data_IF_724305016486
#
_entry.id   IF_724305016486
#
_cell.length_a   1.000
_cell.length_b   1.000
_cell.length_c   1.000
_cell.angle_alpha   90.00
_cell.angle_beta   90.00
_cell.angle_gamma   90.00
#
_symmetry.space_group_name_H-M   'P 1'
#
loop_
_entity.id
_entity.type
_entity.pdbx_description
1 polymer ?
#
# COMPACT_ATOMS: atom_id res chain seq x y z
N UNK A 1 0.11 -9.07 22.26
CA UNK A 1 1.52 -8.86 23.45
C UNK A 1 3.06 -8.85 23.70
N UNK A 2 3.79 -9.90 22.83
CA UNK A 2 5.29 -9.73 22.94
C UNK A 2 5.22 -9.12 21.71
N UNK A 3 5.00 -8.59 20.90
CA UNK A 3 4.98 -7.83 19.82
C UNK A 3 5.24 -6.43 20.15
N UNK A 4 4.03 -5.92 20.81
CA UNK A 4 3.90 -4.62 21.34
C UNK A 4 4.62 -4.42 22.89
N UNK A 5 5.16 -5.13 23.74
CA UNK A 5 6.28 -5.15 24.23
C UNK A 5 7.59 -5.16 23.91
N UNK A 6 7.83 -5.81 23.01
CA UNK A 6 9.23 -5.60 22.33
C UNK A 6 9.36 -4.20 21.46
N UNK A 7 8.47 -3.73 20.86
CA UNK A 7 8.17 -2.65 19.85
C UNK A 7 9.20 -3.29 19.08
N UNK A 8 9.60 -1.99 17.73
CA UNK A 8 10.63 -2.00 16.80
C UNK A 8 11.26 -0.65 17.19
N UNK A 9 13.35 -0.37 16.77
CA UNK A 9 13.57 0.31 17.01
C UNK A 9 13.52 1.08 15.86
N UNK A 10 13.64 2.45 15.99
CA UNK A 10 13.80 3.75 15.71
C UNK A 10 14.87 4.45 15.24
N UNK A 11 15.75 4.81 13.78
CA UNK A 11 17.24 5.41 13.57
C UNK A 11 16.47 6.51 13.48
N UNK A 12 16.72 7.42 15.23
CA UNK A 12 16.96 8.99 15.27
C UNK A 12 17.85 9.55 14.26
N UNK A 13 18.45 9.34 14.05
CA UNK A 13 19.42 10.31 13.48
C UNK A 13 19.22 10.39 11.82
N UNK A 14 18.50 9.43 11.26
CA UNK A 14 17.72 9.68 10.13
C UNK A 14 16.75 9.76 10.17
N UNK A 15 15.63 10.00 10.94
CA UNK A 15 14.62 10.96 11.34
C UNK A 15 14.60 12.45 11.28
N UNK A 16 15.40 12.57 11.79
CA UNK A 16 15.80 13.75 12.10
C UNK A 16 16.69 14.78 10.82
N UNK A 17 17.38 13.84 10.05
CA UNK A 17 18.07 14.19 8.50
C UNK A 17 16.63 14.50 7.69
N UNK A 18 15.30 13.30 7.71
CA UNK A 18 14.38 13.21 6.66
C UNK A 18 13.64 14.72 7.38
N UNK A 19 13.38 14.29 8.20
CA UNK A 19 12.49 15.53 9.25
C UNK A 19 12.97 16.86 8.25
N UNK A 20 14.35 17.15 8.47
CA UNK A 20 14.87 18.18 7.91
C UNK A 20 14.79 18.63 6.08
N UNK A 21 15.06 16.97 5.53
CA UNK A 21 14.80 17.44 4.24
C UNK A 21 13.18 17.75 3.94
N UNK A 22 12.38 17.21 4.84
CA UNK A 22 11.20 17.34 4.28
C UNK A 22 10.60 18.71 4.55
N UNK A 23 11.24 18.81 5.46
CA UNK A 23 10.82 20.84 5.89
C UNK A 23 11.55 21.46 4.60
N UNK A 24 12.85 21.51 4.02
CA UNK A 24 13.08 22.50 2.98
C UNK A 24 12.19 21.94 1.85
N UNK A 25 11.95 20.81 1.73
CA UNK A 25 10.60 20.58 0.88
C UNK A 25 9.36 21.28 0.44
N UNK A 26 9.16 21.08 2.25
CA UNK A 26 7.76 21.76 2.32
C UNK A 26 7.73 23.48 1.78
N UNK A 27 8.67 24.10 2.36
CA UNK A 27 9.13 25.58 1.78
C UNK A 27 9.26 25.90 0.85
N UNK A 28 9.92 25.16 -0.11
CA UNK A 28 9.97 25.41 -1.83
C UNK A 28 8.68 25.19 -2.03
N UNK A 29 7.79 23.50 -2.14
CA UNK A 29 6.58 23.55 -2.57
C UNK A 29 5.65 24.93 -2.18
N UNK A 30 5.28 25.47 -1.29
CA UNK A 30 4.60 26.53 -0.51
C UNK A 30 4.66 27.57 -1.29
N UNK A 31 6.53 27.86 -1.36
CA UNK A 31 6.98 29.04 -2.04
C UNK A 31 6.23 29.10 -3.30
N UNK A 32 6.33 28.14 -4.51
CA UNK A 32 5.93 28.02 -5.64
C UNK A 32 3.83 27.79 -5.42
N UNK A 33 3.87 27.54 -4.71
CA UNK A 33 2.01 27.75 -4.33
C UNK A 33 1.48 29.43 -4.34
N UNK A 34 2.53 29.87 -3.33
CA UNK A 34 2.31 31.74 -3.27
C UNK A 34 2.68 32.43 -4.36
N UNK A 35 3.53 31.89 -5.43
CA UNK A 35 4.06 32.76 -6.18
C UNK A 35 3.01 32.23 -7.43
N UNK A 36 2.39 31.30 -7.15
CA UNK A 36 1.01 31.07 -8.50
C UNK A 36 0.06 31.55 -8.25
N UNK A 37 -0.31 31.66 -7.21
CA UNK A 37 -1.72 32.95 -6.54
C UNK A 37 -1.40 34.07 -6.11
N UNK A 38 0.05 34.75 -6.45
CA UNK A 38 0.02 36.22 -6.22
C UNK A 38 0.33 36.30 -4.49
N UNK A 39 -0.07 35.47 -3.69
CA UNK A 39 -0.45 35.89 -2.03
C UNK A 39 0.82 35.12 -1.32
N UNK A 40 0.84 35.97 0.07
CA UNK A 40 1.19 35.87 1.10
C UNK A 40 1.21 34.57 1.87
N UNK A 41 2.22 34.30 2.87
CA UNK A 41 1.97 33.53 3.75
C UNK A 41 0.47 33.88 4.93
N UNK A 42 0.68 35.00 4.83
CA UNK A 42 -0.53 35.89 6.09
C UNK A 42 -1.97 35.59 5.20
N UNK A 43 -1.93 35.95 4.19
CA UNK A 43 -3.02 35.42 3.64
C UNK A 43 -3.69 34.57 2.91
N UNK A 44 -2.69 33.33 2.97
CA UNK A 44 -3.17 32.39 2.29
C UNK A 44 -2.57 30.84 3.23
N UNK A 45 -3.81 30.19 3.49
CA UNK A 45 -3.93 28.89 4.23
C UNK A 45 -3.47 28.39 3.41
N UNK A 46 -2.33 27.49 2.58
CA UNK A 46 -2.70 26.12 1.79
C UNK A 46 -3.27 24.77 2.86
N UNK A 47 -3.57 24.79 3.64
CA UNK A 47 -4.20 23.85 4.54
C UNK A 47 -5.44 24.23 4.79
N UNK A 48 -6.33 25.13 4.47
CA UNK A 48 -7.58 25.57 4.62
C UNK A 48 -8.37 25.41 3.02
N UNK A 49 -9.54 24.13 3.25
CA UNK A 49 -10.48 23.67 1.85
C UNK A 49 -11.12 25.33 1.21
N UNK A 50 -11.39 26.28 2.49
CA UNK A 50 -12.50 27.33 2.49
C UNK A 50 -11.41 28.36 1.24
N UNK A 51 -10.14 28.22 1.62
CA UNK A 51 -9.05 29.51 0.96
C UNK A 51 -8.74 29.15 -0.11
N UNK A 52 -8.49 27.91 -0.55
CA UNK A 52 -7.97 26.93 -1.99
C UNK A 52 -9.49 27.10 -2.55
N UNK A 53 -10.71 27.16 -2.33
CA UNK A 53 -11.49 27.17 -3.35
C UNK A 53 -11.74 28.80 -3.62
N UNK A 54 -11.56 29.57 -2.27
CA UNK A 54 -11.41 31.15 -2.98
C UNK A 54 -10.21 31.44 -4.02
N UNK A 55 -9.05 30.54 -3.80
CA UNK A 55 -7.82 31.12 -4.90
C UNK A 55 -8.45 30.42 -6.58
N UNK A 56 -8.50 29.21 -6.37
CA UNK A 56 -9.35 28.40 -7.40
C UNK A 56 -10.34 29.39 -8.04
N UNK A 57 -11.43 29.56 -7.32
CA UNK A 57 -12.07 30.79 -7.91
C UNK A 57 -11.86 31.76 -8.86
N UNK A 58 -11.02 32.66 -7.96
CA UNK A 58 -10.47 33.96 -8.54
C UNK A 58 -9.75 33.47 -9.92
N UNK A 59 -9.22 32.32 -10.19
CA UNK A 59 -8.31 31.53 -11.32
C UNK A 59 -9.72 31.30 -12.18
N UNK A 60 -10.71 31.49 -11.91
CA UNK A 60 -11.83 30.75 -12.78
C UNK A 60 -11.78 29.50 -12.87
N UNK A 61 -11.17 28.43 -12.04
CA UNK A 61 -11.43 26.78 -11.91
C UNK A 61 -12.08 26.66 -10.72
N UNK A 62 -13.06 25.40 -10.97
CA UNK A 62 -14.76 25.31 -10.45
C UNK A 62 -13.97 23.80 -9.63
N UNK A 63 -14.72 23.49 -8.66
CA UNK A 63 -14.32 21.84 -8.26
C UNK A 63 -15.41 20.90 -9.57
N UNK A 64 -14.73 19.85 -9.42
CA UNK A 64 -15.36 18.92 -10.48
C UNK A 64 -16.08 18.12 -9.50
N UNK A 65 -16.21 17.96 -8.08
CA UNK A 65 -16.70 17.04 -7.30
C UNK A 65 -17.35 18.29 -6.19
N UNK A 66 -18.23 17.94 -5.77
CA UNK A 66 -19.00 18.41 -4.59
C UNK A 66 -19.34 17.73 -3.21
N UNK A 67 -19.48 18.77 -2.23
CA UNK A 67 -19.87 17.96 -0.95
C UNK A 67 -21.22 17.47 -0.51
N UNK A 68 -21.59 16.56 0.27
CA UNK A 68 -23.21 16.25 0.35
C UNK A 68 -24.24 17.27 0.36
N UNK A 69 -23.45 18.62 1.24
CA UNK A 69 -24.32 19.46 1.21
C UNK A 69 -24.36 20.47 -0.01
N UNK A 70 -23.87 20.00 -1.19
CA UNK A 70 -24.05 20.71 -2.47
C UNK A 70 -22.69 21.61 -2.75
N UNK A 71 -21.43 22.08 -1.44
CA UNK A 71 -20.89 23.33 -1.89
C UNK A 71 -19.69 22.37 -2.72
N UNK A 72 -18.29 23.09 -3.19
CA UNK A 72 -16.96 22.68 -3.99
C UNK A 72 -16.61 22.10 -2.91
N UNK A 73 -15.74 20.46 -3.09
CA UNK A 73 -15.11 19.98 -2.58
C UNK A 73 -13.70 20.33 -2.73
N UNK A 74 -12.63 20.36 -2.17
CA UNK A 74 -11.35 20.73 -2.75
C UNK A 74 -10.07 19.28 -1.95
N UNK A 75 -10.79 18.37 -1.57
CA UNK A 75 -10.61 17.44 -0.94
C UNK A 75 -9.34 16.01 -2.41
N UNK A 76 -8.74 15.50 -2.18
CA UNK A 76 -8.12 14.66 -3.29
C UNK A 76 -8.85 14.49 -4.66
N UNK A 77 -9.75 13.58 -4.53
CA UNK A 77 -10.50 13.47 -5.73
C UNK A 77 -11.48 14.44 -6.08
N UNK A 78 -11.14 15.74 -5.74
CA UNK A 78 -11.21 17.12 -6.34
C UNK A 78 -10.44 17.87 -7.27
N UNK A 79 -9.14 17.65 -6.50
CA UNK A 79 -7.98 17.99 -7.08
C UNK A 79 -7.24 17.34 -8.28
N UNK A 80 -7.52 16.15 -7.87
CA UNK A 80 -6.95 14.83 -8.82
C UNK A 80 -7.23 15.03 -10.38
N UNK A 81 -8.70 16.09 -10.57
CA UNK A 81 -8.97 15.66 -11.88
C UNK A 81 -9.18 17.52 -12.36
N UNK A 82 -8.49 18.30 -11.50
CA UNK A 82 -7.66 19.70 -11.99
C UNK A 82 -6.77 19.48 -12.78
N UNK A 83 -6.59 20.08 -14.38
CA UNK A 83 -5.90 19.94 -14.96
C UNK A 83 -4.93 21.34 -14.34
N UNK A 84 -4.09 21.85 -13.59
CA UNK A 84 -3.59 22.74 -13.10
C UNK A 84 -2.52 22.54 -12.16
N UNK A 85 -1.38 23.33 -12.89
CA UNK A 85 -0.26 22.88 -11.68
C UNK A 85 -0.38 23.06 -10.35
N UNK A 86 -1.19 24.29 -9.83
CA UNK A 86 -1.37 24.31 -8.24
C UNK A 86 -2.20 23.25 -7.46
N UNK A 87 -2.83 22.54 -8.45
CA UNK A 87 -3.68 21.75 -7.99
C UNK A 87 -2.95 20.32 -7.29
N UNK A 88 -1.79 20.25 -8.20
CA UNK A 88 -0.27 19.00 -8.50
C UNK A 88 -0.03 19.57 -6.98
N UNK A 89 0.96 21.13 -7.06
CA UNK A 89 1.42 21.41 -6.27
C UNK A 89 0.81 21.32 -4.29
N UNK A 90 -0.69 21.42 -4.53
CA UNK A 90 -1.45 21.54 -3.10
C UNK A 90 -1.66 19.50 -3.01
N UNK A 91 -1.94 19.19 -3.42
CA UNK A 91 -1.75 17.59 -3.39
C UNK A 91 -0.13 17.15 -2.67
N UNK A 92 0.90 17.60 -3.32
CA UNK A 92 2.12 17.20 -2.68
C UNK A 92 2.34 18.04 -1.58
N UNK A 93 1.79 19.03 -1.48
CA UNK A 93 2.29 19.99 0.39
C UNK A 93 1.34 19.00 1.07
N UNK A 94 0.38 18.55 0.45
CA UNK A 94 -0.66 18.06 2.18
C UNK A 94 -0.23 16.33 2.14
N UNK A 95 0.60 15.87 1.20
CA UNK A 95 1.13 14.86 1.17
C UNK A 95 2.57 15.09 1.98
N UNK A 96 3.24 15.91 2.37
CA UNK A 96 4.47 16.01 3.08
C UNK A 96 4.30 16.72 4.18
N UNK A 97 3.39 17.48 4.19
CA UNK A 97 2.61 17.88 5.80
C UNK A 97 2.58 16.95 6.47
N UNK A 98 1.67 15.59 5.81
CA UNK A 98 1.07 14.57 6.66
C UNK A 98 1.95 13.56 7.01
N UNK A 99 3.47 13.34 5.76
CA UNK A 99 4.11 12.49 6.32
C UNK A 99 4.64 12.89 7.50
N UNK A 100 5.49 13.91 7.94
CA UNK A 100 5.74 15.67 9.01
C UNK A 100 4.73 14.94 10.13
N UNK A 101 4.14 15.25 10.06
CA UNK A 101 2.62 15.44 11.05
C UNK A 101 2.75 13.56 12.06
N UNK A 102 2.19 13.13 11.04
CA UNK A 102 1.65 11.52 11.15
C UNK A 102 2.95 10.66 11.17
N UNK A 103 3.39 10.68 10.75
CA UNK A 103 4.67 9.98 10.56
C UNK A 103 5.95 9.63 11.33
N UNK A 104 6.89 11.58 11.23
CA UNK A 104 7.56 11.69 11.70
C UNK A 104 8.15 11.87 13.20
N UNK A 105 6.74 12.82 13.30
CA UNK A 105 6.37 13.89 14.63
C UNK A 105 6.63 12.66 16.11
N UNK A 106 5.62 11.63 15.78
CA UNK A 106 6.11 11.02 16.86
C UNK A 106 7.40 9.61 17.25
N UNK A 107 7.69 9.66 15.68
CA UNK A 107 9.12 9.15 16.03
C UNK A 107 10.32 9.33 16.51
N UNK A 108 10.52 10.70 16.41
CA UNK A 108 11.72 11.70 16.88
C UNK A 108 11.14 11.43 18.53
N UNK A 109 10.50 11.12 18.98
CA UNK A 109 10.17 11.29 20.31
C UNK A 109 10.85 10.00 20.98
N UNK A 110 10.99 9.12 20.35
CA UNK A 110 11.43 7.54 20.93
C UNK A 110 12.35 6.78 20.47
N UNK A 111 13.45 6.48 20.98
CA UNK A 111 14.50 5.08 20.55
C UNK A 111 13.53 3.44 19.87
N UNK A 112 12.48 3.18 20.73
CA UNK A 112 11.69 2.22 20.34
C UNK A 112 9.98 2.54 20.22
N UNK A 113 9.51 1.89 18.73
CA UNK A 113 8.23 2.21 19.12
C UNK A 113 7.29 1.05 19.44
N UNK A 114 6.93 1.65 20.34
CA UNK A 114 5.31 0.52 20.58
C UNK A 114 3.83 0.67 19.72
N UNK A 115 3.53 -0.04 19.35
CA UNK A 115 2.14 -0.27 19.14
C UNK A 115 1.19 -0.96 19.62
N UNK A 116 -0.15 -0.96 19.89
CA UNK A 116 -1.38 -1.54 20.17
C UNK A 116 -1.72 -2.27 18.85
N UNK A 117 -2.10 -3.67 19.20
CA UNK A 117 -2.35 -4.25 18.50
C UNK A 117 -3.95 -4.46 18.64
N UNK A 118 -5.20 -4.72 17.78
CA UNK A 118 -6.10 -4.30 18.22
C UNK A 118 -6.84 -5.77 16.67
N UNK A 119 -7.18 -6.75 17.74
CA UNK A 119 -7.96 -8.18 16.40
C UNK A 119 -9.34 -8.01 16.37
N UNK A 120 -10.18 -7.34 16.82
CA UNK A 120 -11.22 -6.39 16.71
C UNK A 120 -12.08 -5.07 15.82
N UNK A 121 -10.78 -4.37 15.78
CA UNK A 121 -10.97 -3.13 14.96
C UNK A 121 -11.28 -2.94 13.66
N UNK A 122 -11.72 -3.82 12.55
CA UNK A 122 -11.92 -3.80 11.59
C UNK A 122 -12.66 -4.85 11.36
N UNK A 123 -14.04 -4.30 10.24
CA UNK A 123 -14.88 -5.69 9.39
C UNK A 123 -14.51 -6.46 9.25
N UNK A 124 -13.19 -6.77 8.58
CA UNK A 124 -12.88 -7.71 7.58
C UNK A 124 -12.29 -9.00 8.90
N UNK A 125 -11.86 -9.17 10.17
CA UNK A 125 -11.30 -9.13 10.99
C UNK A 125 -9.81 -9.28 10.50
N UNK A 126 -9.55 -8.06 10.19
CA UNK A 126 -7.73 -8.16 9.98
C UNK A 126 -7.38 -7.13 11.16
N UNK A 127 -5.88 -8.13 11.62
CA UNK A 127 -5.34 -6.81 12.65
C UNK A 127 -4.76 -5.75 12.11
N UNK A 128 -5.57 -4.45 13.55
CA UNK A 128 -5.22 -3.47 13.41
C UNK A 128 -4.38 -2.98 14.12
N UNK A 129 -3.25 -1.79 13.55
CA UNK A 129 -2.81 -1.00 14.96
C UNK A 129 -2.71 0.18 14.95
N UNK A 130 -2.34 1.08 16.50
CA UNK A 130 -3.29 2.12 16.68
C UNK A 130 -1.61 2.68 18.18
N UNK A 131 -1.83 3.87 17.92
CA UNK A 131 -0.94 4.78 19.13
C UNK A 131 0.53 4.11 19.00
N UNK A 132 1.51 4.22 18.19
CA UNK A 132 0.84 4.56 16.29
C UNK A 132 0.65 3.52 15.52
N UNK A 133 -0.17 4.17 14.73
CA UNK A 133 -0.46 3.16 13.35
C UNK A 133 0.54 2.85 12.38
N UNK A 134 1.23 1.96 12.65
CA UNK A 134 2.36 1.12 12.24
C UNK A 134 2.05 0.73 10.58
N UNK A 135 0.55 -0.22 10.47
CA UNK A 135 0.40 -0.57 9.41
C UNK A 135 -0.26 0.28 8.18
N UNK A 136 -0.38 1.65 8.53
CA UNK A 136 -0.12 2.40 7.56
C UNK A 136 0.44 3.16 6.96
N UNK A 137 1.73 3.35 7.28
CA UNK A 137 2.87 3.64 6.92
C UNK A 137 3.33 3.49 5.75
N UNK A 138 3.32 4.72 4.92
CA UNK A 138 3.27 4.94 3.38
C UNK A 138 4.37 4.02 2.87
N UNK A 139 4.24 3.24 1.74
CA UNK A 139 4.76 2.65 0.48
C UNK A 139 5.49 4.02 0.04
N UNK A 140 6.66 4.68 0.48
CA UNK A 140 7.44 5.16 -0.53
C UNK A 140 7.50 4.80 -1.71
N UNK A 141 7.67 5.67 -3.27
CA UNK A 141 7.75 5.15 -4.57
C UNK A 141 8.77 4.26 -4.66
N UNK A 142 9.58 4.31 -3.46
CA UNK A 142 10.84 3.84 -3.45
C UNK A 142 10.49 1.97 -3.60
N UNK A 143 11.35 1.55 -4.44
CA UNK A 143 11.25 0.24 -4.41
C UNK A 143 12.52 -0.25 -3.42
N UNK A 144 12.26 -0.89 -2.39
CA UNK A 144 13.40 -1.23 -1.53
C UNK A 144 14.03 -2.26 -2.55
N UNK A 145 15.08 -2.27 -2.70
CA UNK A 145 15.76 -3.78 -3.27
C UNK A 145 15.41 -4.92 -2.89
N UNK A 146 14.08 -5.38 -3.24
CA UNK A 146 14.06 -6.81 -2.36
C UNK A 146 14.76 -7.61 -3.52
N UNK A 147 16.11 -7.95 -2.87
CA UNK A 147 16.77 -8.96 -3.55
C UNK A 147 16.22 -10.23 -2.84
N UNK A 148 16.09 -11.42 -3.57
CA UNK A 148 16.29 -12.93 -3.61
C UNK A 148 17.32 -12.86 -3.19
N UNK A 149 16.90 -14.06 -1.81
CA UNK A 149 17.71 -14.60 -1.03
C UNK A 149 18.92 -15.39 -1.89
N UNK A 150 19.91 -14.98 -1.08
CA UNK A 150 21.06 -16.04 -1.49
C UNK A 150 21.40 -17.05 -0.68
N UNK A 151 22.19 -18.28 -1.25
CA UNK A 151 22.24 -19.31 -0.72
C UNK A 151 23.12 -18.91 0.64
N UNK A 152 23.66 -18.16 0.75
CA UNK A 152 24.34 -18.13 2.13
C UNK A 152 23.45 -17.19 2.98
N UNK A 153 22.40 -16.16 2.61
CA UNK A 153 21.37 -16.10 3.46
C UNK A 153 20.34 -17.19 3.83
N UNK A 154 19.86 -17.82 3.04
CA UNK A 154 19.30 -19.09 3.47
C UNK A 154 19.74 -20.06 4.60
N UNK A 155 21.19 -20.14 5.01
CA UNK A 155 22.00 -20.87 5.30
C UNK A 155 21.58 -20.06 6.81
N UNK A 156 21.99 -18.78 6.93
CA UNK A 156 21.85 -18.16 8.05
C UNK A 156 20.94 -17.76 9.00
N UNK A 157 19.32 -17.58 7.99
CA UNK A 157 18.32 -17.66 8.49
C UNK A 157 18.02 -18.80 8.58
N UNK A 158 18.14 -20.66 8.28
CA UNK A 158 18.46 -21.64 8.88
C UNK A 158 18.69 -21.98 10.00
N UNK A 159 20.10 -21.82 10.10
CA UNK A 159 21.08 -21.59 11.40
C UNK A 159 20.07 -20.65 12.51
N UNK A 160 20.08 -19.48 12.49
CA UNK A 160 19.46 -18.77 13.37
C UNK A 160 18.30 -19.03 14.18
N UNK A 161 17.12 -19.23 12.85
CA UNK A 161 15.86 -19.93 13.33
C UNK A 161 16.29 -21.24 14.28
N UNK A 162 16.86 -22.28 13.88
CA UNK A 162 17.37 -23.70 14.69
C UNK A 162 17.74 -23.10 16.00
N UNK A 163 18.98 -22.24 15.84
CA UNK A 163 19.11 -21.78 17.30
C UNK A 163 18.07 -21.11 18.35
N UNK A 164 16.90 -20.60 17.31
CA UNK A 164 16.05 -19.62 18.05
C UNK A 164 14.73 -20.84 18.42
N UNK A 165 14.87 -21.76 18.14
CA UNK A 165 14.10 -23.16 18.43
C UNK A 165 14.45 -23.88 19.74
N UNK A 166 15.81 -24.14 19.58
CA UNK A 166 16.72 -25.22 20.46
C UNK A 166 16.65 -24.66 21.94
N UNK A 167 16.77 -22.84 21.99
CA UNK A 167 16.87 -22.09 23.23
C UNK A 167 15.51 -22.31 23.80
N UNK A 168 14.30 -22.29 23.34
CA UNK A 168 12.77 -22.44 23.95
C UNK A 168 12.33 -23.80 23.71
N UNK A 169 13.45 -24.62 23.24
CA UNK A 169 12.96 -26.06 23.38
C UNK A 169 11.59 -26.14 22.51
N UNK A 170 11.58 -25.81 21.38
CA UNK A 170 10.29 -25.72 20.53
C UNK A 170 10.13 -27.09 19.69
N UNK A 171 9.93 -27.90 19.62
CA UNK A 171 9.76 -28.78 18.16
C UNK A 171 9.02 -28.03 16.90
N UNK A 172 10.05 -27.57 15.64
CA UNK A 172 9.13 -27.82 14.62
C UNK A 172 9.08 -29.23 13.60
N UNK A 173 7.80 -29.18 13.43
CA UNK A 173 7.26 -30.12 12.52
C UNK A 173 7.95 -30.49 10.96
N UNK A 174 8.53 -29.11 10.79
CA UNK A 174 8.23 -28.49 9.47
C UNK A 174 10.20 -28.17 9.31
N UNK A 175 10.68 -28.65 8.39
CA UNK A 175 12.04 -27.68 8.09
C UNK A 175 11.57 -27.13 7.11
N UNK A 176 12.82 -25.64 7.14
CA UNK A 176 12.24 -24.65 6.39
C UNK A 176 13.15 -25.28 4.92
N UNK A 177 12.29 -25.44 3.91
CA UNK A 177 12.60 -26.12 2.74
C UNK A 177 13.32 -24.87 1.99
N UNK A 178 14.06 -24.76 1.26
CA UNK A 178 14.60 -23.91 0.06
C UNK A 178 12.99 -23.35 -0.44
N UNK A 179 12.08 -24.03 -1.05
CA UNK A 179 10.94 -23.56 -0.96
C UNK A 179 10.37 -22.71 -1.03
N UNK A 180 10.27 -22.63 0.70
CA UNK A 180 9.56 -21.84 1.58
C UNK A 180 10.75 -20.45 1.63
N UNK A 181 11.86 -20.52 2.26
CA UNK A 181 13.09 -20.02 1.96
C UNK A 181 12.78 -18.69 0.48
N UNK A 182 12.78 -19.79 -0.64
CA UNK A 182 12.65 -18.49 -1.91
C UNK A 182 11.48 -17.86 -1.66
N UNK A 183 10.13 -17.49 -1.03
CA UNK A 183 8.99 -16.57 -0.66
C UNK A 183 9.70 -15.62 -0.07
N UNK A 184 11.01 -15.68 0.32
CA UNK A 184 11.15 -14.64 1.21
C UNK A 184 12.32 -13.95 0.57
N UNK A 185 12.42 -12.51 1.10
CA UNK A 185 13.47 -11.28 0.07
C UNK A 185 14.07 -10.98 2.10
N UNK A 186 15.12 -10.48 1.40
CA UNK A 186 16.14 -9.68 2.27
C UNK A 186 15.58 -8.24 1.82
N UNK A 187 15.21 -7.67 2.93
CA UNK A 187 15.38 -6.43 3.08
C UNK A 187 16.83 -5.68 3.68
N UNK A 188 17.49 -5.27 2.46
CA UNK A 188 19.11 -4.60 3.36
C UNK A 188 19.00 -3.03 2.44
N UNK A 189 20.42 -2.92 3.11
CA UNK A 189 20.33 -1.34 2.78
C UNK A 189 21.60 -1.50 1.38
N UNK A 190 21.35 -2.28 0.68
CA UNK A 190 22.64 -2.10 -0.49
C UNK A 190 22.64 -0.97 -1.19
N UNK A 191 23.14 -0.14 -1.78
CA UNK A 191 23.59 0.86 -3.04
C UNK A 191 22.41 1.56 -3.18
N UNK A 192 21.37 2.19 -2.64
CA UNK A 192 20.38 3.31 -3.76
C UNK A 192 21.19 4.30 -4.78
N UNK A 193 21.16 4.03 -6.07
CA UNK A 193 21.14 5.46 -6.83
C UNK A 193 20.39 6.28 -6.50
N UNK A 194 21.19 7.52 -7.05
CA UNK A 194 21.38 8.81 -6.32
C UNK A 194 19.85 9.92 -6.91
N UNK A 195 18.70 9.61 -6.58
CA UNK A 195 17.62 10.58 -6.96
C UNK A 195 17.64 11.30 -5.20
N UNK A 196 17.11 12.42 -5.27
CA UNK A 196 16.74 13.51 -4.62
C UNK A 196 15.43 12.81 -3.34
N UNK A 197 14.65 11.96 -4.03
CA UNK A 197 13.61 11.63 -2.88
C UNK A 197 13.76 10.17 -1.94
N UNK A 198 15.15 9.90 -1.76
CA UNK A 198 15.91 9.24 -1.09
C UNK A 198 15.18 9.49 0.44
N UNK A 199 15.50 10.28 0.93
CA UNK A 199 15.63 10.82 2.00
C UNK A 199 14.04 11.35 2.56
N UNK A 200 13.02 11.01 2.40
CA UNK A 200 11.68 10.35 2.31
C UNK A 200 11.17 9.66 2.48
N UNK A 201 11.64 8.45 2.84
CA UNK A 201 11.54 6.96 2.95
C UNK A 201 11.15 6.63 4.42
N UNK A 202 9.73 6.87 5.00
CA UNK A 202 9.73 6.70 6.38
C UNK A 202 9.56 5.19 6.68
N UNK A 203 9.60 4.02 5.68
CA UNK A 203 10.15 2.66 6.25
C UNK A 203 11.38 2.33 6.98
N UNK A 204 12.21 3.34 6.30
CA UNK A 204 13.88 2.86 6.38
C UNK A 204 14.18 3.70 7.89
N UNK A 205 13.08 4.21 8.86
CA UNK A 205 13.44 4.66 9.90
C UNK A 205 13.17 3.23 10.90
N UNK A 206 12.47 2.53 10.48
CA UNK A 206 12.32 1.09 11.27
C UNK A 206 13.84 -0.12 11.20
N UNK A 207 14.72 0.06 12.27
CA UNK A 207 15.64 -0.68 12.28
C UNK A 207 16.08 -1.87 13.19
N UNK A 208 16.33 -2.97 12.66
CA UNK A 208 16.82 -4.23 13.84
C UNK A 208 17.32 -3.73 15.21
N UNK A 209 17.41 -4.04 16.09
CA UNK A 209 17.74 -3.90 17.43
C UNK A 209 18.85 -4.77 17.26
N UNK A 210 19.87 -4.05 18.09
CA UNK A 210 21.80 -4.48 17.71
C UNK A 210 21.74 -6.23 17.69
N UNK A 211 22.41 -6.67 17.13
CA UNK A 211 22.72 -8.20 16.82
C UNK A 211 21.31 -8.84 16.52
N UNK A 212 20.49 -7.93 15.51
CA UNK A 212 19.10 -9.18 15.28
C UNK A 212 19.17 -8.13 13.86
N UNK A 213 18.31 -9.16 12.82
CA UNK A 213 17.97 -8.58 11.46
C UNK A 213 16.20 -8.21 11.12
N UNK A 214 15.81 -7.24 10.67
CA UNK A 214 14.21 -7.50 10.11
C UNK A 214 14.62 -8.12 8.86
N UNK A 215 13.28 -9.14 9.21
CA UNK A 215 12.89 -10.41 7.82
C UNK A 215 11.61 -9.96 7.60
N UNK A 216 11.71 -9.61 6.50
CA UNK A 216 9.81 -9.71 6.34
C UNK A 216 9.72 -10.75 5.16
N UNK A 217 8.12 -11.31 5.41
CA UNK A 217 7.54 -12.38 4.61
C UNK A 217 6.34 -11.99 4.49
N UNK A 218 5.66 -12.37 3.57
CA UNK A 218 4.20 -12.24 3.11
C UNK A 218 3.51 -13.41 2.55
N UNK A 219 2.46 -13.91 2.75
CA UNK A 219 1.78 -14.86 2.07
C UNK A 219 1.06 -14.56 0.73
N UNK A 220 1.90 -15.06 -0.12
CA UNK A 220 1.36 -14.81 -1.78
C UNK A 220 0.00 -15.49 -1.82
N UNK A 221 -0.37 -13.82 -2.04
CA UNK A 221 -2.51 -13.75 -2.36
C UNK A 221 -3.17 -14.95 -1.58
N UNK A 222 -2.92 -14.67 -0.13
CA UNK A 222 -3.51 -15.20 1.05
C UNK A 222 -5.06 -15.24 0.93
N UNK A 223 -5.92 -14.23 0.81
CA UNK A 223 -6.96 -13.59 0.44
C UNK A 223 -7.63 -14.73 -0.44
N UNK A 224 -7.18 -14.20 -1.62
CA UNK A 224 -7.04 -15.17 -3.00
C UNK A 224 -7.47 -16.23 -2.74
N UNK A 225 -6.33 -17.32 -2.07
CA UNK A 225 -6.30 -18.41 -1.87
C UNK A 225 -7.30 -18.94 -1.35
N UNK A 226 -7.63 -18.34 0.40
CA UNK A 226 -8.78 -18.30 0.67
C UNK A 226 -10.37 -18.02 0.43
N UNK A 227 -10.66 -17.10 -0.51
CA UNK A 227 -11.68 -17.29 -0.82
C UNK A 227 -11.82 -18.51 -2.30
N UNK A 228 -10.78 -18.75 -3.33
CA UNK A 228 -11.05 -19.71 -3.83
C UNK A 228 -11.23 -20.72 -3.24
N UNK A 229 -10.97 -21.00 -2.33
CA UNK A 229 -10.86 -22.64 -1.31
C UNK A 229 -12.70 -22.68 -1.24
N UNK A 230 -13.74 -21.35 -1.39
CA UNK A 230 -15.14 -21.89 -1.21
C UNK A 230 -15.45 -22.18 -2.91
N UNK A 231 -14.58 -22.31 -3.57
CA UNK A 231 -14.95 -22.82 -5.14
C UNK A 231 -14.20 -23.70 -5.43
N UNK A 232 -13.98 -24.62 -5.34
CA UNK A 232 -13.39 -25.80 -5.43
C UNK A 232 -13.46 -26.35 -6.19
N UNK A 233 -12.55 -26.37 -7.49
CA UNK A 233 -12.87 -27.17 -9.06
C UNK A 233 -11.78 -27.60 -8.83
N UNK A 234 -11.54 -28.19 -10.27
CA UNK A 234 -10.02 -29.09 -10.73
C UNK A 234 -9.44 -27.83 -11.46
N UNK A 235 -10.30 -26.67 -12.18
CA UNK A 235 -9.64 -25.84 -12.72
C UNK A 235 -8.23 -24.76 -11.71
N UNK A 236 -9.33 -24.50 -10.83
CA UNK A 236 -8.81 -23.90 -9.57
C UNK A 236 -7.70 -24.23 -8.73
N UNK A 237 -8.01 -25.43 -8.19
CA UNK A 237 -6.88 -26.49 -7.32
C UNK A 237 -5.75 -26.86 -8.59
N UNK A 238 -6.07 -26.87 -9.95
CA UNK A 238 -5.14 -26.85 -10.49
C UNK A 238 -4.00 -25.32 -10.74
N UNK A 239 -4.69 -24.91 -10.97
CA UNK A 239 -3.96 -23.26 -10.82
C UNK A 239 -3.46 -22.30 -8.90
N UNK A 240 -4.27 -22.51 -8.14
CA UNK A 240 -3.76 -22.33 -6.88
C UNK A 240 -2.60 -23.48 -6.40
N UNK A 241 -2.32 -24.76 -6.86
CA UNK A 241 -1.19 -25.41 -6.59
C UNK A 241 -0.09 -25.12 -7.33
N UNK A 242 0.16 -24.36 -8.88
CA UNK A 242 0.69 -23.87 -9.44
C UNK A 242 1.98 -22.87 -8.73
N UNK A 243 3.27 -23.82 -8.90
CA UNK A 243 3.97 -22.58 -8.47
C UNK A 243 4.02 -20.93 -8.99
N UNK A 244 4.30 -20.27 -8.31
CA UNK A 244 4.57 -18.56 -8.57
C UNK A 244 3.45 -18.55 -9.67
N UNK A 245 2.29 -18.73 -9.53
CA UNK A 245 0.68 -18.28 -10.29
C UNK A 245 0.60 -16.77 -9.99
N UNK A 246 0.32 -16.05 -10.73
CA UNK A 246 -0.56 -14.68 -10.66
C UNK A 246 -1.70 -15.16 -10.82
N UNK A 247 -2.74 -15.66 -9.84
CA UNK A 247 -4.13 -15.79 -9.88
C UNK A 247 -4.83 -14.84 -10.83
N UNK A 248 -4.38 -13.34 -10.59
CA UNK A 248 -5.39 -12.49 -11.59
C UNK A 248 -5.18 -12.70 -12.67
N UNK A 249 -3.72 -13.31 -12.55
CA UNK A 249 -3.26 -13.41 -14.51
C UNK A 249 -4.49 -14.71 -15.38
N UNK A 250 -4.34 -15.40 -14.29
CA UNK A 250 -5.18 -16.88 -15.03
C UNK A 250 -6.66 -16.46 -14.97
N UNK A 251 -6.95 -15.69 -13.89
CA UNK A 251 -8.59 -15.55 -13.76
C UNK A 251 -8.68 -14.40 -15.16
N UNK A 252 -7.55 -13.92 -15.79
CA UNK A 252 -8.20 -13.25 -17.09
C UNK A 252 -8.02 -13.68 -17.55
N UNK A 253 -7.33 -15.19 -18.05
CA UNK A 253 -6.96 -15.82 -19.04
C UNK A 253 -8.75 -16.60 -19.22
N UNK A 254 -9.65 -17.27 -18.07
CA UNK A 254 -10.34 -18.08 -17.98
C UNK A 254 -11.54 -17.03 -18.09
N UNK A 255 -11.80 -15.69 -17.36
CA UNK A 255 -12.61 -14.86 -17.74
C UNK A 255 -13.26 -14.40 -18.58
N UNK A 256 -12.24 -13.96 -19.62
CA UNK A 256 -12.29 -12.83 -20.23
C UNK A 256 -11.53 -13.79 -22.01
N UNK A 257 -10.93 -14.72 -21.51
CA UNK A 257 -10.54 -15.27 -22.40
C UNK A 257 -9.37 -14.52 -23.02
N UNK A 258 -8.54 -14.08 -22.70
CA UNK A 258 -7.27 -13.14 -22.76
C UNK A 258 -5.99 -13.64 -22.96
N UNK A 259 -5.13 -14.18 -23.58
CA UNK A 259 -3.88 -14.44 -23.12
C UNK A 259 -2.75 -13.56 -22.89
N UNK A 260 -1.86 -13.75 -22.66
CA UNK A 260 -0.47 -12.56 -22.56
C UNK A 260 0.01 -11.95 -23.69
N UNK A 261 -0.03 -12.14 -24.46
CA UNK A 261 0.09 -12.01 -26.02
C UNK A 261 -0.99 -10.51 -26.33
N UNK A 262 -1.80 -10.78 -25.96
CA UNK A 262 -3.27 -9.61 -25.91
C UNK A 262 -2.69 -8.33 -25.60
N UNK A 263 -2.81 -7.17 -26.42
CA UNK A 263 -2.56 -5.99 -25.89
C UNK A 263 -3.33 -5.44 -25.07
N UNK A 264 -4.38 -5.88 -24.39
CA UNK A 264 -5.42 -5.40 -23.59
C UNK A 264 -5.41 -6.92 -22.34
N UNK A 265 -4.35 -7.79 -22.84
CA UNK A 265 -4.51 -7.91 -21.25
C UNK A 265 -3.69 -7.54 -19.77
N UNK A 266 -2.95 -6.91 -20.22
CA UNK A 266 -2.99 -5.90 -18.79
C UNK A 266 -4.09 -4.96 -18.08
N UNK A 267 -5.31 -4.74 -19.14
CA UNK A 267 -6.51 -3.77 -18.19
C UNK A 267 -7.22 -4.85 -18.10
N UNK A 268 -7.42 -6.12 -19.08
CA UNK A 268 -8.28 -7.51 -18.17
C UNK A 268 -7.63 -8.12 -17.05
N UNK A 269 -6.43 -8.20 -16.58
CA UNK A 269 -5.52 -8.79 -15.38
C UNK A 269 -5.97 -7.67 -14.31
N UNK A 270 -5.94 -6.28 -14.61
CA UNK A 270 -6.45 -5.91 -13.55
C UNK A 270 -8.02 -5.34 -13.06
N UNK A 271 -8.72 -5.64 -14.37
CA UNK A 271 -10.23 -5.56 -13.94
C UNK A 271 -10.26 -7.18 -13.23
N UNK A 272 -9.73 -8.31 -13.60
CA UNK A 272 -9.90 -9.48 -12.59
C UNK A 272 -9.66 -9.01 -11.51
N UNK A 273 -8.39 -8.54 -10.83
CA UNK A 273 -8.14 -8.40 -9.52
C UNK A 273 -8.82 -7.33 -9.07
N UNK A 274 -9.74 -6.16 -9.89
CA UNK A 274 -10.37 -5.15 -9.21
C UNK A 274 -11.63 -6.07 -8.56
N UNK A 275 -12.29 -6.67 -9.37
CA UNK A 275 -13.40 -7.48 -9.07
C UNK A 275 -13.64 -9.07 -8.04
N UNK A 276 -12.03 -9.55 -8.08
CA UNK A 276 -11.91 -10.29 -6.85
C UNK A 276 -11.79 -9.81 -6.05
N UNK A 277 -11.08 -8.51 -5.68
CA UNK A 277 -11.11 -7.91 -4.15
C UNK A 277 -12.26 -7.36 -4.06
N UNK A 278 -12.84 -6.74 -4.98
CA UNK A 278 -14.24 -5.80 -4.92
C UNK A 278 -14.73 -7.01 -4.69
N UNK A 279 -15.70 -8.28 -4.77
CA UNK A 279 -16.49 -9.12 -4.39
C UNK A 279 -15.79 -9.55 -2.75
N UNK A 280 -14.87 -10.05 -2.55
CA UNK A 280 -14.17 -10.12 -1.29
C UNK A 280 -14.59 -9.45 -0.30
N UNK A 281 -14.62 -8.13 -0.56
CA UNK A 281 -14.95 -6.95 0.36
C UNK A 281 -16.74 -6.74 -0.21
N UNK A 282 -17.29 -7.54 -0.72
CA UNK A 282 -18.58 -6.64 -1.04
C UNK A 282 -18.91 -5.28 -2.07
N UNK A 283 -17.87 -5.11 -3.14
CA UNK A 283 -18.14 -4.25 -3.33
C UNK A 283 -19.54 -3.93 -4.48
N UNK A 284 -19.97 -2.88 -4.37
CA UNK A 284 -21.34 -2.17 -5.65
C UNK A 284 -20.78 -2.20 -7.11
N UNK A 285 -21.68 -2.57 -8.02
CA UNK A 285 -20.65 -1.61 -9.31
C UNK A 285 -20.80 -0.49 -9.09
N UNK A 286 -21.09 0.23 -8.87
CA UNK A 286 -21.15 1.87 -8.77
C UNK A 286 -19.64 2.13 -8.56
N UNK A 287 -18.87 1.49 -7.30
CA UNK A 287 -18.01 1.39 -7.10
C UNK A 287 -16.47 1.14 -7.81
N UNK A 288 -17.39 -0.30 -8.15
CA UNK A 288 -16.80 -1.13 -8.96
C UNK A 288 -16.29 0.31 -10.47
N UNK A 289 -17.24 0.33 -11.11
CA UNK A 289 -17.49 1.10 -11.87
C UNK A 289 -16.18 2.16 -12.17
N UNK A 290 -15.89 2.81 -10.75
CA UNK A 290 -15.16 4.19 -10.80
C UNK A 290 -13.47 3.39 -11.00
N UNK A 291 -13.44 1.97 -10.29
CA UNK A 291 -12.07 1.21 -10.30
C UNK A 291 -11.88 0.91 -11.71
N UNK A 292 -12.57 0.88 -12.19
CA UNK A 292 -12.59 -0.02 -13.86
C UNK A 292 -12.13 1.30 -14.58
N UNK A 293 -13.05 2.24 -14.30
CA UNK A 293 -12.77 3.71 -15.12
C UNK A 293 -13.82 3.31 -16.50
N UNK A 294 -14.68 2.64 -15.62
CA UNK A 294 -16.20 2.73 -16.86
C UNK A 294 -17.50 2.55 -16.07
N UNK A 295 -18.41 2.58 -16.84
CA UNK A 295 -20.11 2.53 -16.61
C UNK A 295 -20.07 1.50 -15.46
N UNK A 296 -20.90 1.69 -14.56
CA UNK A 296 -22.00 1.06 -13.88
C UNK A 296 -22.84 -0.35 -14.25
N UNK A 297 -23.09 -0.31 -15.47
CA UNK A 297 -23.50 -1.02 -16.34
C UNK A 297 -22.67 -2.51 -16.97
N UNK A 298 -21.74 -1.64 -17.56
CA UNK A 298 -20.40 -2.20 -17.87
C UNK A 298 -19.52 -3.12 -16.91
N UNK A 299 -19.38 -2.19 -15.45
CA UNK A 299 -18.40 -3.23 -14.43
C UNK A 299 -19.49 -4.20 -14.03
N UNK A 300 -20.47 -4.22 -14.46
CA UNK A 300 -21.77 -5.58 -13.63
C UNK A 300 -21.68 -6.96 -14.80
N UNK A 301 -21.45 -6.25 -16.35
CA UNK A 301 -21.17 -7.38 -17.18
C UNK A 301 -20.33 -7.62 -16.74
N UNK A 302 -18.95 -7.04 -16.68
CA UNK A 302 -17.51 -7.86 -16.43
C UNK A 302 -17.37 -8.84 -14.85
N UNK A 303 -18.26 -8.10 -13.78
CA UNK A 303 -18.39 -8.55 -13.22
C UNK A 303 -18.70 -10.25 -13.42
N UNK A 304 -20.24 -10.41 -14.01
CA UNK A 304 -21.22 -11.70 -14.50
C UNK A 304 -19.96 -12.28 -15.24
N UNK A 305 -19.26 -11.84 -16.19
CA UNK A 305 -18.23 -12.55 -16.86
C UNK A 305 -17.40 -13.24 -16.07
N UNK A 306 -16.67 -12.75 -15.57
CA UNK A 306 -15.96 -12.77 -14.47
C UNK A 306 -16.28 -14.36 -13.63
N UNK A 307 -17.63 -14.18 -13.14
CA UNK A 307 -17.96 -15.40 -12.27
C UNK A 307 -18.19 -16.32 -13.09
N UNK A 308 -18.80 -16.05 -14.41
CA UNK A 308 -19.32 -17.21 -15.74
C UNK A 308 -17.94 -17.91 -16.01
N UNK A 309 -16.90 -17.16 -16.26
CA UNK A 309 -15.70 -18.43 -16.43
C UNK A 309 -14.91 -18.58 -15.24
N UNK A 310 -15.45 -18.55 -13.88
CA UNK A 310 -15.33 -19.63 -12.61
C UNK A 310 -15.94 -20.19 -12.52
N UNK A 311 -16.12 -21.70 -12.70
CA UNK A 311 -16.88 -22.36 -12.70
C UNK A 311 -17.06 -23.01 -10.93
N UNK A 312 -18.33 -23.70 -10.67
CA UNK A 312 -18.38 -23.03 -8.75
C UNK A 312 -18.90 -22.20 -8.28
N UNK A 313 -18.14 -20.74 -9.20
CA UNK A 313 -18.90 -19.63 -8.16
C UNK A 313 -20.31 -19.26 -8.05
N UNK A 314 -21.23 -20.02 -9.32
CA UNK A 314 -22.58 -19.51 -8.90
C UNK A 314 -23.68 -20.04 -7.88
N UNK A 315 -23.01 -21.05 -7.45
CA UNK A 315 -23.38 -21.37 -5.94
C UNK A 315 -22.76 -20.64 -4.99
N UNK A 316 -22.70 -20.06 -4.80
CA UNK A 316 -22.08 -18.94 -3.53
C UNK A 316 -22.90 -17.49 -3.38
N UNK A 317 -22.83 -17.07 -4.84
CA UNK A 317 -23.62 -15.67 -5.19
C UNK A 317 -25.39 -15.62 -5.59
#
# INVERSE_FOLDING_TARGET
>A
YKMEQLGISVDKAYAIDTKTALLERLAEVRAEILALCGKNEEEFNISSPKQIGEVFNEMGIHSPVKTSKGNDSWNEAALININHRMAGLIRQYRTLEKLGSTYLDPYLETDVMHTNFCNWGTATGRLSSREPNLQNIPRNHFKLHERDLTDQDKIEIRNGISAMVAQKGITMDTELSDDVLSTWSFIGDESFNDSDDKQLAIRRLFVPRENFTLVGFDYQQMEVRVFMSYFRNETIDAILNKEDVDFHSEAAKLAFGVDESSPRFKEFRQYAKAITFGTIYGIGNKKLAQQLGTTPREAGKFKKQYFEGMEGSKDFF
#
